data_IF_780594349749
#
_entry.id   IF_780594349749
#
_cell.length_a   1.000
_cell.length_b   1.000
_cell.length_c   1.000
_cell.angle_alpha   90.00
_cell.angle_beta   90.00
_cell.angle_gamma   90.00
#
_symmetry.space_group_name_H-M   'P 1'
#
loop_
_entity.id
_entity.type
_entity.pdbx_description
1 polymer ?
#
# COMPACT_ATOMS: atom_id res chain seq x y z
N UNK A 1 3.78 -11.01 -15.86
CA UNK A 1 2.83 -11.44 -14.29
C UNK A 1 1.94 -13.01 -14.22
N UNK A 2 1.27 -13.63 -15.16
CA UNK A 2 0.54 -15.24 -15.19
C UNK A 2 1.98 -15.73 -15.08
N UNK A 3 3.25 -16.15 -16.03
CA UNK A 3 4.07 -16.64 -16.18
C UNK A 3 4.82 -16.83 -14.44
N UNK A 4 5.01 -15.78 -13.89
CA UNK A 4 5.52 -15.49 -12.42
C UNK A 4 4.37 -16.51 -11.31
N UNK A 5 3.16 -16.06 -12.12
CA UNK A 5 2.41 -16.56 -10.42
C UNK A 5 1.95 -17.75 -10.94
N UNK A 6 2.47 -18.43 -12.40
CA UNK A 6 1.83 -19.94 -12.20
C UNK A 6 3.46 -20.43 -11.74
N UNK A 7 4.65 -20.04 -11.59
CA UNK A 7 5.87 -20.56 -11.21
C UNK A 7 5.48 -20.91 -9.48
N UNK A 8 5.18 -20.08 -8.57
CA UNK A 8 4.96 -19.87 -7.57
C UNK A 8 3.90 -20.56 -6.85
N UNK A 9 3.04 -20.98 -7.74
CA UNK A 9 1.93 -21.76 -7.22
C UNK A 9 1.05 -21.08 -6.55
N UNK A 10 1.04 -22.02 -5.09
CA UNK A 10 0.11 -21.86 -3.95
C UNK A 10 0.57 -20.85 -2.81
N UNK A 11 1.32 -19.96 -3.78
CA UNK A 11 2.17 -18.68 -2.58
C UNK A 11 1.46 -18.12 -2.71
N UNK A 12 0.62 -16.95 -1.74
CA UNK A 12 -0.03 -15.80 -1.79
C UNK A 12 0.66 -14.87 -2.42
N UNK A 13 0.18 -13.76 -3.40
CA UNK A 13 0.56 -13.21 -3.92
C UNK A 13 0.43 -11.70 -4.20
N UNK A 14 0.96 -10.82 -3.36
CA UNK A 14 0.58 -9.27 -4.09
C UNK A 14 1.44 -8.98 -4.79
N UNK A 15 1.09 -7.60 -5.77
CA UNK A 15 1.81 -7.23 -6.44
C UNK A 15 1.41 -5.27 -6.42
N UNK A 16 2.43 -5.14 -6.48
CA UNK A 16 2.60 -3.45 -6.15
C UNK A 16 2.80 -2.81 -7.43
N UNK A 17 1.82 -1.54 -8.07
CA UNK A 17 2.24 -1.11 -8.90
C UNK A 17 2.92 0.53 -8.64
N UNK A 18 3.65 1.02 -9.66
CA UNK A 18 3.96 2.38 -9.23
C UNK A 18 4.08 3.21 -10.55
N UNK A 19 3.87 2.98 -11.53
CA UNK A 19 2.75 3.38 -12.45
C UNK A 19 1.27 3.47 -12.53
N UNK A 20 0.67 4.81 -12.19
CA UNK A 20 -0.71 4.89 -12.58
C UNK A 20 -1.65 4.27 -13.92
N UNK A 21 -0.36 3.82 -15.01
CA UNK A 21 -1.36 3.17 -16.07
C UNK A 21 -1.80 1.97 -16.28
N UNK A 22 -1.45 1.23 -14.55
CA UNK A 22 -2.16 -0.03 -14.03
C UNK A 22 -3.50 0.26 -12.99
N UNK A 23 -3.77 1.62 -12.95
CA UNK A 23 -5.00 2.13 -12.08
C UNK A 23 -6.13 2.39 -13.29
N UNK A 24 -6.52 1.42 -13.40
CA UNK A 24 -7.68 0.57 -14.05
C UNK A 24 -8.70 -0.47 -13.80
N UNK A 25 -9.70 -0.30 -14.87
CA UNK A 25 -10.59 -1.90 -14.35
C UNK A 25 -9.77 -3.03 -14.99
N UNK A 26 -9.35 -2.66 -16.06
CA UNK A 26 -8.77 -4.19 -16.60
C UNK A 26 -7.34 -4.71 -15.67
N UNK A 27 -6.78 -3.49 -15.11
CA UNK A 27 -5.52 -3.80 -14.33
C UNK A 27 -6.27 -4.55 -12.99
N UNK A 28 -7.62 -4.24 -12.46
CA UNK A 28 -7.67 -4.56 -11.13
C UNK A 28 -8.64 -6.07 -11.59
N UNK A 29 -8.95 -6.38 -12.85
CA UNK A 29 -10.04 -7.26 -13.11
C UNK A 29 -8.91 -8.36 -13.02
N UNK A 30 -7.59 -8.07 -13.91
CA UNK A 30 -6.58 -9.31 -14.29
C UNK A 30 -6.12 -9.69 -12.93
N UNK A 31 -5.78 -8.26 -11.54
CA UNK A 31 -5.36 -9.08 -10.85
C UNK A 31 -6.76 -10.13 -10.22
N UNK A 32 -7.55 -9.73 -10.10
CA UNK A 32 -8.70 -10.78 -9.65
C UNK A 32 -9.12 -12.17 -10.00
N UNK A 33 -8.92 -11.94 -11.73
CA UNK A 33 -8.92 -12.94 -12.59
C UNK A 33 -7.90 -14.09 -11.86
N UNK A 34 -6.42 -13.89 -11.37
CA UNK A 34 -5.53 -14.78 -11.56
C UNK A 34 -5.71 -14.66 -9.65
N UNK A 35 -6.19 -14.54 -8.63
CA UNK A 35 -6.13 -14.53 -7.57
C UNK A 35 -4.77 -13.80 -7.03
N UNK A 36 -3.89 -12.65 -7.53
CA UNK A 36 -3.03 -12.08 -7.28
C UNK A 36 -3.64 -10.95 -6.37
N UNK A 37 -3.09 -10.44 -5.30
CA UNK A 37 -3.55 -9.45 -4.14
C UNK A 37 -2.64 -7.78 -4.67
N UNK A 38 -3.68 -7.36 -4.69
CA UNK A 38 -3.35 -5.78 -4.95
C UNK A 38 -2.81 -4.74 -3.26
N UNK A 39 -1.66 -4.48 -3.51
CA UNK A 39 -1.14 -3.56 -3.18
C UNK A 39 -1.87 -2.07 -2.96
N UNK A 40 -2.52 -1.45 -2.16
CA UNK A 40 -2.95 -0.36 -1.70
C UNK A 40 -2.00 0.30 -1.62
N UNK A 41 -1.46 1.55 -1.92
CA UNK A 41 -0.19 2.10 -1.76
C UNK A 41 -0.52 3.72 -1.52
N UNK A 42 0.36 4.13 -0.62
CA UNK A 42 0.53 5.60 -0.54
C UNK A 42 1.72 6.55 -0.44
N UNK A 43 1.79 6.59 -1.66
CA UNK A 43 2.94 7.75 -2.16
C UNK A 43 2.59 9.32 -2.32
N UNK A 44 3.50 10.02 -2.78
CA UNK A 44 2.92 11.51 -3.18
C UNK A 44 2.35 11.22 -4.57
N UNK A 45 1.69 12.67 -4.24
CA UNK A 45 0.83 13.05 -5.45
C UNK A 45 1.36 13.23 -6.78
N UNK A 46 2.38 12.90 -7.38
CA UNK A 46 2.76 13.66 -8.25
C UNK A 46 2.34 12.68 -9.33
N UNK A 47 2.49 13.31 -10.55
CA UNK A 47 2.33 12.97 -11.95
C UNK A 47 3.03 11.52 -12.14
N UNK A 48 2.68 10.34 -12.84
CA UNK A 48 2.48 9.26 -12.82
C UNK A 48 2.27 7.82 -11.61
N UNK A 49 2.75 8.67 -10.64
CA UNK A 49 2.59 7.64 -9.07
C UNK A 49 1.22 7.01 -8.96
N UNK A 50 1.18 6.08 -8.43
CA UNK A 50 -0.48 5.68 -8.36
C UNK A 50 -1.03 6.34 -7.39
N UNK A 51 -2.49 6.44 -7.27
CA UNK A 51 -3.31 7.26 -6.60
C UNK A 51 -3.60 6.14 -5.21
N UNK A 52 -3.75 6.46 -4.08
CA UNK A 52 -4.24 5.72 -3.25
C UNK A 52 -5.76 5.35 -3.47
N UNK A 53 -5.82 3.81 -3.49
CA UNK A 53 -6.90 3.14 -3.98
C UNK A 53 -7.27 2.27 -2.76
N UNK A 54 -8.34 2.17 -1.87
CA UNK A 54 -8.62 1.24 -0.82
C UNK A 54 -9.21 0.22 -1.47
N UNK A 55 -8.46 -1.08 -2.20
CA UNK A 55 -9.45 -1.78 -2.60
C UNK A 55 -9.10 -3.19 -2.51
N UNK A 56 -9.62 -4.34 -2.77
CA UNK A 56 -8.68 -5.65 -2.58
C UNK A 56 -9.48 -6.14 -3.88
N UNK A 57 -8.62 -7.36 -4.30
CA UNK A 57 -8.40 -8.26 -5.31
C UNK A 57 -8.49 -9.76 -5.42
N UNK A 58 -8.82 -10.09 -3.88
CA UNK A 58 -8.18 -11.35 -3.15
C UNK A 58 -8.86 -11.28 -1.62
N UNK A 59 -8.88 -12.29 -0.71
CA UNK A 59 -8.78 -12.39 0.63
C UNK A 59 -7.47 -11.73 1.33
N UNK A 60 -6.73 -10.97 0.83
CA UNK A 60 -5.60 -10.28 1.61
C UNK A 60 -5.92 -9.34 1.29
N UNK A 61 -5.61 -8.30 2.11
CA UNK A 61 -5.35 -6.76 2.04
C UNK A 61 -4.09 -6.25 2.71
N UNK A 62 -3.61 -5.29 1.52
CA UNK A 62 -2.08 -4.91 1.83
C UNK A 62 -2.09 -3.42 1.59
N UNK A 63 -1.50 -2.95 2.54
CA UNK A 63 -1.33 -1.62 2.63
C UNK A 63 0.04 -1.14 2.69
N UNK A 64 0.64 -0.63 2.02
CA UNK A 64 2.59 0.17 1.57
C UNK A 64 2.28 1.33 1.89
N UNK A 65 2.46 2.21 2.87
CA UNK A 65 2.60 3.23 3.39
C UNK A 65 4.09 3.80 3.17
N UNK A 66 4.70 4.79 2.00
CA UNK A 66 5.99 5.08 1.37
C UNK A 66 6.27 6.56 1.67
N UNK A 67 5.18 7.18 2.69
CA UNK A 67 5.61 8.50 2.72
C UNK A 67 5.38 9.36 1.59
N UNK A 68 4.72 10.74 1.85
CA UNK A 68 4.77 11.79 0.60
C UNK A 68 5.83 12.66 0.34
N UNK A 69 7.08 11.99 0.65
CA UNK A 69 8.05 13.02 -0.23
C UNK A 69 7.75 13.85 -1.22
N UNK A 70 7.88 15.41 -1.81
CA UNK A 70 7.46 15.41 -3.03
C UNK A 70 9.02 15.46 -4.22
N UNK A 71 10.33 15.62 -3.24
CA UNK A 71 11.46 15.40 -3.80
C UNK A 71 11.74 13.35 -4.60
N UNK A 72 10.49 12.52 -4.19
CA UNK A 72 10.94 11.41 -5.04
C UNK A 72 11.22 11.08 -5.83
N UNK A 73 11.05 12.32 -6.97
CA UNK A 73 12.22 11.24 -8.29
C UNK A 73 13.93 11.32 -8.01
N UNK A 74 14.46 12.82 -7.63
CA UNK A 74 15.24 13.38 -7.56
C UNK A 74 16.00 13.25 -6.31
N UNK A 75 15.48 13.14 -5.23
CA UNK A 75 16.11 12.79 -3.78
C UNK A 75 16.66 11.21 -3.79
N UNK A 76 18.02 11.07 -3.27
CA UNK A 76 18.45 9.92 -3.08
C UNK A 76 17.70 8.50 -2.12
N UNK A 77 17.87 7.49 -2.82
CA UNK A 77 17.00 5.94 -1.68
C UNK A 77 16.57 6.65 -0.37
N UNK A 78 17.49 7.26 0.42
CA UNK A 78 16.98 7.32 2.04
C UNK A 78 16.66 8.54 2.29
N UNK A 79 16.73 9.68 1.17
CA UNK A 79 15.57 10.56 1.47
C UNK A 79 14.35 10.39 0.82
N UNK A 80 14.16 9.88 -0.27
CA UNK A 80 13.08 9.48 -0.68
C UNK A 80 11.66 8.84 0.28
N UNK A 81 12.15 8.01 1.29
CA UNK A 81 11.24 7.79 2.00
C UNK A 81 11.38 8.74 4.02
N UNK A 82 12.21 9.94 3.06
CA UNK A 82 12.22 11.12 4.53
C UNK A 82 10.70 11.00 4.95
N UNK A 83 9.80 10.92 5.00
CA UNK A 83 8.65 11.16 5.75
C UNK A 83 7.92 11.08 6.83
N UNK A 84 7.58 11.81 7.80
CA UNK A 84 6.53 11.69 8.73
C UNK A 84 5.50 12.17 8.85
N UNK A 85 4.27 10.41 8.60
CA UNK A 85 2.89 10.87 8.52
C UNK A 85 2.43 11.61 9.73
N UNK A 86 1.89 12.57 9.42
CA UNK A 86 1.12 13.75 10.47
C UNK A 86 -0.17 12.55 11.37
N UNK A 87 -0.53 12.77 12.35
CA UNK A 87 -2.08 11.72 12.82
C UNK A 87 -3.29 12.11 12.34
N UNK A 88 -3.22 13.06 11.31
CA UNK A 88 -4.31 13.70 11.04
C UNK A 88 -4.68 12.88 9.72
N UNK A 89 -3.55 12.82 8.76
CA UNK A 89 -2.90 11.17 7.95
C UNK A 89 -3.32 10.00 8.40
N UNK A 90 -2.49 9.87 9.08
CA UNK A 90 -3.27 8.55 9.81
C UNK A 90 -4.35 7.98 10.07
N UNK A 91 -5.39 9.18 10.86
CA UNK A 91 -6.66 8.89 10.81
C UNK A 91 -7.65 8.76 9.51
N UNK A 92 -7.14 9.49 8.48
CA UNK A 92 -8.07 9.46 7.20
C UNK A 92 -7.59 8.04 6.36
N UNK A 93 -6.65 7.48 7.27
CA UNK A 93 -6.90 5.56 6.41
C UNK A 93 -7.09 4.86 6.87
N UNK A 94 -7.34 4.50 8.78
CA UNK A 94 -8.42 4.20 9.84
C UNK A 94 -9.83 3.17 9.03
N UNK A 95 -10.52 4.79 8.37
CA UNK A 95 -11.68 3.60 7.89
C UNK A 95 -11.52 2.58 6.85
N UNK A 96 -10.92 2.84 6.19
CA UNK A 96 -10.54 1.88 4.93
C UNK A 96 -9.74 0.69 5.67
N UNK A 97 -8.76 0.85 6.40
CA UNK A 97 -8.30 -0.54 7.01
C UNK A 97 -9.52 -1.32 7.91
N UNK A 98 -9.81 -0.64 8.71
CA UNK A 98 -11.16 -1.00 9.08
C UNK A 98 -12.15 -2.01 8.29
N UNK A 99 -12.93 -1.29 7.66
CA UNK A 99 -13.84 -1.73 6.42
C UNK A 99 -13.10 -2.93 5.50
N UNK A 100 -11.71 -2.96 5.04
CA UNK A 100 -10.89 -4.14 4.35
C UNK A 100 -11.40 -4.95 5.47
N UNK A 101 -10.49 -5.09 6.37
CA UNK A 101 -10.29 -5.75 7.62
C UNK A 101 -11.70 -6.49 8.33
N UNK A 102 -12.73 -5.59 8.12
CA UNK A 102 -14.09 -6.41 8.41
C UNK A 102 -14.36 -7.43 7.47
N UNK A 103 -13.74 -7.27 6.05
CA UNK A 103 -14.62 -8.23 4.67
C UNK A 103 -13.69 -9.03 4.38
N UNK A 104 -12.33 -9.21 4.76
CA UNK A 104 -11.15 -10.17 4.33
C UNK A 104 -10.33 -11.21 5.38
N UNK A 105 -10.20 -11.55 5.31
CA UNK A 105 -9.57 -13.09 6.33
C UNK A 105 -8.26 -12.58 6.61
N UNK A 106 -7.53 -11.88 6.14
CA UNK A 106 -5.92 -10.96 6.48
C UNK A 106 -6.17 -9.33 5.81
N UNK A 107 -5.79 -8.41 6.90
CA UNK A 107 -5.12 -7.23 6.02
C UNK A 107 -3.70 -7.08 6.98
N UNK A 108 -2.97 -6.68 5.87
CA UNK A 108 -1.66 -6.69 6.43
C UNK A 108 -1.26 -4.79 6.29
N UNK A 109 -0.63 -4.12 7.51
CA UNK A 109 -0.13 -2.39 7.23
C UNK A 109 1.15 -2.39 7.16
N UNK A 110 1.88 -2.08 6.51
CA UNK A 110 3.63 -1.43 6.28
C UNK A 110 3.68 -0.07 5.98
N UNK A 111 4.83 0.04 6.57
CA UNK A 111 5.22 1.51 7.03
C UNK A 111 6.43 1.09 6.13
N UNK A 112 6.51 1.74 5.25
CA UNK A 112 8.18 2.18 4.53
C UNK A 112 8.92 3.13 4.89
N UNK A 113 8.19 3.97 4.98
CA UNK A 113 9.19 5.51 5.17
C UNK A 113 10.00 5.12 6.43
N UNK A 114 11.11 4.72 5.97
CA UNK A 114 12.06 3.99 7.35
C UNK A 114 13.20 5.28 7.62
N UNK A 115 13.32 6.41 7.13
CA UNK A 115 14.19 6.92 7.28
C UNK A 115 14.08 7.52 9.05
N UNK A 116 15.06 7.12 9.39
CA UNK A 116 15.64 7.60 11.10
C UNK A 116 14.24 7.27 11.54
N UNK A 117 14.34 5.87 11.03
CA UNK A 117 13.17 5.35 12.46
C UNK A 117 11.48 5.84 12.14
N UNK A 118 11.15 6.82 10.83
CA UNK A 118 10.07 7.24 11.34
C UNK A 118 8.60 6.32 10.73
N UNK A 119 9.08 5.02 9.96
CA UNK A 119 8.14 4.18 9.94
C UNK A 119 7.91 3.56 10.83
N UNK A 120 8.46 2.98 12.64
CA UNK A 120 8.50 2.74 13.76
C UNK A 120 7.25 3.43 14.20
N UNK A 121 7.79 4.88 14.21
CA UNK A 121 6.67 5.56 14.79
C UNK A 121 5.08 5.99 14.26
N UNK A 122 5.21 5.66 13.07
CA UNK A 122 3.78 5.68 12.54
C UNK A 122 3.33 4.55 12.35
N UNK A 123 3.83 3.48 12.88
CA UNK A 123 3.26 1.75 12.76
C UNK A 123 2.59 1.81 14.21
N UNK A 124 3.59 2.14 15.22
CA UNK A 124 2.68 1.74 16.46
C UNK A 124 1.54 3.30 16.75
N UNK A 125 1.56 4.33 16.03
CA UNK A 125 0.47 5.67 16.04
C UNK A 125 -0.58 4.96 15.61
N UNK A 126 -0.27 4.23 13.89
CA UNK A 126 -1.88 3.74 13.41
C UNK A 126 -2.38 2.33 14.56
N UNK A 127 -1.80 1.43 14.73
CA UNK A 127 -1.75 0.62 15.79
C UNK A 127 -2.85 0.97 17.08
N UNK A 128 -2.69 2.11 17.82
CA UNK A 128 -3.43 2.80 18.49
C UNK A 128 -4.55 3.28 17.95
N UNK A 129 -4.48 4.15 17.47
CA UNK A 129 -5.80 4.28 16.27
C UNK A 129 -6.61 2.96 15.67
N UNK A 130 -6.08 2.03 15.19
CA UNK A 130 -6.80 1.07 14.79
C UNK A 130 -7.79 0.28 16.25
N UNK A 131 -7.30 0.07 17.36
CA UNK A 131 -7.49 -0.23 18.53
C UNK A 131 -8.49 0.68 19.53
N UNK A 132 -8.37 2.09 19.23
CA UNK A 132 -9.79 2.88 19.68
C UNK A 132 -10.94 2.47 18.83
#
# INVERSE_FOLDING_TARGET
MRIFKERIKDIPLVMEFRNYYWHNERGLSFLKENNIGYCIVDEPKLKGLMPYNPTTTTGLGYFRFHGRNPNWFHASVAERYDYLYAPDELKSFVPDIKKISGTISKTLVMFNNCHAGKSVKNAIEMLKLIKE
#
